data_IF_655603209324
#
_entry.id   IF_655603209324
#
_cell.length_a   1.000
_cell.length_b   1.000
_cell.length_c   1.000
_cell.angle_alpha   90.00
_cell.angle_beta   90.00
_cell.angle_gamma   90.00
#
_symmetry.space_group_name_H-M   'P 1'
#
loop_
_entity.id
_entity.type
_entity.pdbx_description
1 polymer ?
#
# COMPACT_ATOMS: atom_id res chain seq x y z
N UNK A 1 -36.78 1.44 39.73
CA UNK A 1 -35.97 2.19 38.43
C UNK A 1 -34.22 1.09 38.36
N UNK A 2 -34.58 0.80 37.24
CA UNK A 2 -33.79 -0.24 36.47
C UNK A 2 -34.08 -0.70 35.66
N UNK A 3 -33.89 -0.33 34.04
CA UNK A 3 -34.58 -0.62 33.28
C UNK A 3 -33.85 -1.96 32.67
N UNK A 4 -34.44 -2.94 31.82
CA UNK A 4 -34.10 -3.81 31.18
C UNK A 4 -33.31 -3.44 29.86
N UNK A 5 -32.48 -4.31 29.17
CA UNK A 5 -32.05 -4.01 27.80
C UNK A 5 -32.20 -5.35 27.34
N UNK A 6 -33.22 -5.26 26.30
CA UNK A 6 -32.91 -6.65 25.42
C UNK A 6 -32.93 -5.42 24.04
N UNK A 7 -32.43 -6.69 23.38
CA UNK A 7 -32.14 -6.48 21.23
C UNK A 7 -31.10 -7.14 21.11
N UNK A 8 -31.57 -8.80 20.77
CA UNK A 8 -31.89 -9.47 19.57
C UNK A 8 -30.45 -9.01 19.06
N UNK A 9 -29.50 -10.06 18.84
CA UNK A 9 -28.67 -11.13 17.57
C UNK A 9 -29.28 -11.64 16.55
N UNK A 10 -30.10 -11.44 15.70
CA UNK A 10 -30.56 -12.18 14.85
C UNK A 10 -29.50 -12.89 14.04
N UNK A 11 -29.40 -14.58 14.20
CA UNK A 11 -28.68 -15.15 13.43
C UNK A 11 -29.85 -15.62 12.13
N UNK A 12 -29.55 -15.45 10.72
CA UNK A 12 -30.25 -16.07 9.85
C UNK A 12 -29.95 -17.44 9.54
N UNK A 13 -31.14 -18.29 10.06
CA UNK A 13 -31.44 -19.70 9.59
C UNK A 13 -31.64 -19.85 8.25
N UNK A 14 -31.38 -20.71 7.55
CA UNK A 14 -31.27 -21.48 6.42
C UNK A 14 -32.99 -21.93 6.34
N UNK A 15 -33.78 -21.29 5.03
CA UNK A 15 -34.72 -21.94 4.74
C UNK A 15 -35.34 -21.96 3.38
N UNK A 16 -35.09 -22.71 2.48
CA UNK A 16 -35.13 -23.00 1.26
C UNK A 16 -36.77 -22.83 0.99
N UNK A 17 -37.04 -21.64 0.43
CA UNK A 17 -38.56 -21.84 -0.25
C UNK A 17 -38.63 -21.01 -1.74
N UNK A 18 -38.46 -21.82 -2.90
CA UNK A 18 -38.99 -20.99 -4.17
C UNK A 18 -40.65 -20.60 -4.61
N UNK A 19 -40.97 -19.78 -4.79
CA UNK A 19 -41.77 -19.58 -5.80
C UNK A 19 -41.35 -18.76 -7.13
N UNK A 20 -41.59 -19.67 -8.02
CA UNK A 20 -42.30 -19.04 -9.44
C UNK A 20 -42.98 -17.89 -9.54
N UNK A 21 -42.80 -16.66 -10.40
CA UNK A 21 -43.93 -16.11 -11.69
C UNK A 21 -42.92 -15.01 -12.48
N UNK A 22 -43.59 -14.95 -13.16
CA UNK A 22 -43.02 -14.49 -14.60
C UNK A 22 -44.00 -12.86 -14.79
N UNK A 23 -43.00 -12.02 -14.70
CA UNK A 23 -43.44 -10.53 -15.53
C UNK A 23 -42.12 -9.59 -16.37
N UNK A 24 -41.80 -9.27 -17.07
CA UNK A 24 -41.45 -8.00 -18.42
C UNK A 24 -41.06 -6.70 -17.53
N UNK A 25 -40.05 -6.35 -17.91
CA UNK A 25 -39.54 -4.69 -18.48
C UNK A 25 -39.21 -3.84 -17.44
N UNK A 26 -38.47 -3.20 -17.61
CA UNK A 26 -37.44 -2.39 -19.12
C UNK A 26 -35.96 -2.23 -19.13
N UNK A 27 -35.58 -2.81 -20.83
CA UNK A 27 -34.24 -2.27 -21.35
C UNK A 27 -34.21 -0.74 -21.22
N UNK A 28 -32.58 -0.29 -21.19
CA UNK A 28 -32.22 0.83 -21.39
C UNK A 28 -32.10 2.03 -20.30
N UNK A 29 -30.96 1.56 -19.18
CA UNK A 29 -30.25 2.66 -18.81
C UNK A 29 -29.38 3.37 -19.72
N UNK A 30 -28.91 4.27 -20.02
CA UNK A 30 -27.88 4.80 -20.28
C UNK A 30 -26.77 4.91 -19.87
N UNK A 31 -25.29 4.45 -20.40
CA UNK A 31 -24.41 3.62 -19.28
C UNK A 31 -23.35 5.35 -19.56
N UNK A 32 -22.74 5.86 -18.64
CA UNK A 32 -22.51 7.27 -18.27
C UNK A 32 -20.97 6.71 -19.10
N UNK A 33 -20.60 7.24 -20.27
CA UNK A 33 -19.36 7.05 -20.86
C UNK A 33 -18.27 7.71 -20.17
N UNK A 34 -17.64 6.44 -19.53
CA UNK A 34 -16.39 6.83 -18.82
C UNK A 34 -15.17 7.00 -19.41
N UNK A 35 -14.97 8.63 -19.66
CA UNK A 35 -13.66 8.47 -20.44
C UNK A 35 -12.57 7.77 -19.96
N UNK A 36 -11.57 7.25 -20.78
CA UNK A 36 -10.63 6.64 -20.19
C UNK A 36 -9.59 7.93 -19.74
N UNK A 37 -9.05 8.06 -18.42
CA UNK A 37 -8.05 8.64 -17.27
C UNK A 37 -6.56 8.72 -18.19
N UNK A 38 -6.47 9.68 -18.78
CA UNK A 38 -5.31 9.55 -19.35
C UNK A 38 -4.54 9.33 -18.39
N UNK A 39 -3.59 8.11 -18.56
CA UNK A 39 -2.09 8.17 -17.39
C UNK A 39 -1.43 9.07 -18.13
N UNK A 40 -0.95 9.79 -16.68
CA UNK A 40 -0.20 10.63 -17.02
C UNK A 40 1.24 10.04 -16.32
N UNK A 41 2.09 9.30 -17.34
CA UNK A 41 3.52 9.52 -17.12
C UNK A 41 4.31 10.58 -16.54
N UNK A 42 4.89 10.06 -15.14
CA UNK A 42 5.50 11.56 -14.71
C UNK A 42 6.83 11.83 -15.46
N UNK A 43 6.49 12.77 -16.53
CA UNK A 43 7.49 13.98 -17.00
C UNK A 43 8.56 14.42 -15.90
N UNK A 44 9.75 13.33 -15.54
CA UNK A 44 11.33 13.80 -15.40
C UNK A 44 11.32 14.57 -13.72
N UNK A 45 11.77 13.59 -12.87
CA UNK A 45 11.87 13.83 -11.71
C UNK A 45 13.13 14.71 -11.58
N UNK A 46 13.53 16.32 -10.96
CA UNK A 46 14.28 16.82 -10.47
C UNK A 46 15.59 16.35 -10.38
N UNK A 47 16.97 17.09 -10.84
CA UNK A 47 18.08 16.05 -11.10
C UNK A 47 18.80 16.18 -9.74
N UNK A 48 18.32 15.54 -8.35
CA UNK A 48 18.94 15.35 -7.85
C UNK A 48 20.27 14.40 -7.81
N UNK A 49 21.19 15.36 -6.93
CA UNK A 49 22.92 14.44 -7.73
C UNK A 49 22.77 12.45 -7.23
N UNK A 50 22.73 11.98 -8.56
CA UNK A 50 22.10 10.82 -8.98
C UNK A 50 23.41 10.25 -8.10
N UNK A 51 24.82 10.62 -8.60
CA UNK A 51 26.16 10.03 -8.16
C UNK A 51 26.69 9.99 -6.62
N UNK A 52 25.71 10.67 -5.98
CA UNK A 52 25.99 11.06 -4.50
C UNK A 52 25.15 9.95 -3.91
N UNK A 53 24.03 10.08 -4.53
CA UNK A 53 22.76 8.46 -3.86
C UNK A 53 23.89 7.24 -3.95
N UNK A 54 24.41 7.29 -5.38
CA UNK A 54 24.85 5.82 -5.35
C UNK A 54 25.90 5.13 -4.76
N UNK A 55 26.72 5.99 -4.33
CA UNK A 55 27.80 6.04 -3.31
C UNK A 55 27.26 5.57 -2.16
N UNK A 56 26.11 6.61 -1.69
CA UNK A 56 25.81 6.26 -0.22
C UNK A 56 24.86 5.04 0.01
N UNK A 57 24.38 4.48 -1.05
CA UNK A 57 23.89 3.17 -1.51
C UNK A 57 25.05 1.69 -1.12
N UNK A 58 25.65 1.72 -1.78
CA UNK A 58 26.30 0.74 -1.85
C UNK A 58 27.34 -0.10 -1.28
N UNK A 59 27.31 -1.09 -0.69
CA UNK A 59 27.19 -2.49 -0.23
C UNK A 59 25.93 -2.66 1.18
N UNK A 60 24.58 -1.70 1.11
CA UNK A 60 23.41 -1.86 1.38
C UNK A 60 22.85 -2.77 1.17
N UNK A 61 21.92 -3.74 2.39
CA UNK A 61 21.04 -4.32 1.85
C UNK A 61 19.34 -3.46 1.45
N UNK A 62 18.48 -4.19 0.36
CA UNK A 62 17.30 -3.32 0.03
C UNK A 62 16.61 -2.89 1.64
N UNK A 63 16.53 -3.80 2.16
CA UNK A 63 16.03 -3.28 3.49
C UNK A 63 16.59 -2.18 5.00
N UNK A 64 18.19 -1.99 4.18
CA UNK A 64 18.59 -1.26 4.88
C UNK A 64 18.62 0.70 4.02
N UNK A 65 17.92 0.32 2.74
CA UNK A 65 17.79 1.60 2.12
C UNK A 65 16.48 1.84 1.96
N UNK A 66 15.72 0.92 2.53
CA UNK A 66 14.54 1.18 2.68
C UNK A 66 14.86 2.05 4.08
N UNK A 67 15.32 1.50 5.12
CA UNK A 67 15.28 1.95 6.33
C UNK A 67 16.14 3.57 6.24
N UNK A 68 16.95 3.93 5.36
CA UNK A 68 17.97 5.38 5.15
C UNK A 68 16.31 6.26 4.10
N UNK A 69 16.14 5.38 3.47
CA UNK A 69 14.92 6.25 2.73
C UNK A 69 13.93 6.78 3.59
N UNK A 70 14.02 6.37 4.11
CA UNK A 70 12.32 6.32 5.21
C UNK A 70 13.01 7.81 6.39
N UNK A 71 13.92 7.61 6.46
CA UNK A 71 15.15 8.54 7.95
C UNK A 71 14.66 10.03 6.65
N UNK A 72 15.39 9.99 5.47
CA UNK A 72 15.56 11.00 4.77
C UNK A 72 14.10 11.83 4.29
N UNK A 73 13.33 11.26 3.90
CA UNK A 73 11.99 11.90 3.92
C UNK A 73 11.41 11.81 5.48
N UNK A 74 11.83 11.85 6.29
CA UNK A 74 11.75 12.50 8.05
C UNK A 74 10.27 11.32 8.25
N UNK A 75 10.21 10.03 8.37
CA UNK A 75 8.93 9.44 8.37
C UNK A 75 9.50 9.10 10.04
N UNK A 76 8.64 8.73 10.75
CA UNK A 76 8.80 8.45 12.34
C UNK A 76 7.58 7.40 12.57
N UNK A 77 6.88 6.99 11.75
CA UNK A 77 5.62 5.80 12.31
C UNK A 77 5.73 5.21 11.22
N UNK A 78 5.66 3.70 11.47
CA UNK A 78 5.23 2.86 10.20
C UNK A 78 4.54 2.15 10.70
N UNK A 79 3.15 1.92 10.25
CA UNK A 79 1.66 0.82 10.47
C UNK A 79 1.69 -0.34 10.09
N UNK A 80 2.15 -1.65 10.46
CA UNK A 80 2.85 -2.52 9.36
C UNK A 80 2.22 -3.58 10.29
N UNK A 81 1.56 -4.90 9.03
CA UNK A 81 1.90 -6.32 9.87
C UNK A 81 2.92 -7.06 9.07
N UNK A 82 3.82 -7.82 10.03
CA UNK A 82 5.22 -8.75 9.49
C UNK A 82 3.98 -9.94 8.64
N UNK A 83 5.15 -10.45 7.79
CA UNK A 83 5.29 -11.53 7.01
C UNK A 83 6.22 -12.18 6.31
N UNK A 84 6.21 -13.11 5.76
CA UNK A 84 7.39 -14.14 5.29
C UNK A 84 8.19 -13.32 4.05
N UNK A 85 7.66 -12.82 3.49
CA UNK A 85 8.22 -11.82 2.01
C UNK A 85 8.53 -10.60 2.47
N UNK A 86 8.68 -9.64 3.49
CA UNK A 86 8.96 -8.47 3.78
C UNK A 86 9.84 -8.46 5.01
N UNK A 87 9.97 -9.69 5.33
CA UNK A 87 11.06 -9.86 6.78
C UNK A 87 12.51 -8.94 6.44
N UNK A 88 13.19 -9.13 5.11
CA UNK A 88 14.40 -8.40 4.83
C UNK A 88 14.61 -6.47 4.85
N UNK A 89 13.09 -6.70 5.30
CA UNK A 89 13.34 -4.73 5.35
C UNK A 89 12.73 -4.52 6.95
N UNK A 90 11.79 -5.56 7.31
CA UNK A 90 11.62 -5.54 8.47
C UNK A 90 12.13 -5.61 9.64
N UNK A 91 13.85 -6.34 9.77
CA UNK A 91 14.69 -6.89 10.03
C UNK A 91 15.52 -5.68 9.93
N UNK A 92 15.48 -4.87 8.92
CA UNK A 92 16.56 -3.45 9.06
C UNK A 92 15.76 -2.25 9.98
N UNK A 93 14.65 -2.44 9.90
CA UNK A 93 13.51 -1.79 11.16
C UNK A 93 13.77 -1.90 12.20
N UNK A 94 13.51 -2.86 12.89
CA UNK A 94 14.24 -3.62 14.36
C UNK A 94 14.49 -3.13 15.45
N UNK A 95 15.78 -2.83 15.17
CA UNK A 95 16.37 -1.87 15.81
C UNK A 95 16.90 -0.46 15.49
N UNK A 96 15.75 0.27 15.27
CA UNK A 96 16.14 1.53 14.58
C UNK A 96 15.18 2.08 15.58
N UNK A 97 16.42 3.63 15.91
CA UNK A 97 15.98 4.49 17.14
C UNK A 97 15.43 5.41 16.46
N UNK A 98 15.00 5.65 14.97
CA UNK A 98 14.43 6.84 14.64
C UNK A 98 13.08 6.46 13.96
N UNK A 99 12.05 5.10 13.87
CA UNK A 99 11.09 4.62 13.38
C UNK A 99 10.76 3.83 14.48
N UNK A 100 9.30 4.33 14.85
CA UNK A 100 8.42 3.74 15.55
C UNK A 100 7.89 2.70 14.55
N UNK A 101 7.52 1.08 14.78
CA UNK A 101 7.26 0.27 14.01
C UNK A 101 5.68 0.12 14.91
N UNK A 102 4.22 0.79 14.37
CA UNK A 102 2.92 0.51 14.99
C UNK A 102 2.35 -1.17 14.48
N UNK A 103 2.05 -2.25 15.21
CA UNK A 103 1.62 -3.32 15.02
C UNK A 103 0.04 -3.09 15.19
N UNK A 104 -0.90 -3.19 14.16
CA UNK A 104 -1.99 -3.46 14.01
C UNK A 104 -2.53 -4.75 14.61
N UNK A 105 -4.13 -5.63 15.01
CA UNK A 105 -4.33 -6.83 14.53
C UNK A 105 -4.79 -7.35 13.10
N UNK A 106 -4.76 -5.79 11.99
CA UNK A 106 -5.47 -6.86 10.68
C UNK A 106 -4.12 -5.10 9.95
N UNK A 107 -4.31 -5.67 8.61
CA UNK A 107 -3.59 -4.66 7.66
C UNK A 107 -4.48 -3.58 7.00
N UNK A 108 -5.97 -4.29 7.22
CA UNK A 108 -6.70 -3.13 7.00
C UNK A 108 -7.04 -1.70 7.74
N UNK A 109 -6.43 -1.95 9.29
CA UNK A 109 -6.40 -1.16 10.38
C UNK A 109 -4.90 -0.94 10.46
N UNK A 110 -4.24 -1.17 10.08
CA UNK A 110 -2.43 -0.66 9.76
C UNK A 110 -2.73 0.90 8.27
N UNK A 111 -3.58 0.59 7.36
CA UNK A 111 -4.11 1.67 6.13
C UNK A 111 -4.59 2.82 6.81
N UNK A 112 -5.88 2.24 7.34
CA UNK A 112 -6.79 3.19 8.15
C UNK A 112 -5.85 4.07 9.64
N UNK A 113 -5.41 3.34 10.00
CA UNK A 113 -4.14 3.99 11.25
C UNK A 113 -3.55 5.19 10.10
N UNK A 114 -2.81 4.57 9.27
CA UNK A 114 -1.82 5.66 8.54
C UNK A 114 -2.78 7.03 7.77
N UNK A 115 -4.02 6.35 7.56
CA UNK A 115 -4.47 7.55 6.88
C UNK A 115 -4.79 8.47 7.85
N UNK A 116 -5.48 8.14 8.77
CA UNK A 116 -5.98 8.92 10.26
C UNK A 116 -4.01 9.64 10.69
N UNK A 117 -3.08 8.90 11.40
CA UNK A 117 -2.23 9.83 10.93
C UNK A 117 -1.65 10.99 10.00
N UNK A 118 -1.62 10.62 8.58
CA UNK A 118 -1.76 11.58 7.71
C UNK A 118 -2.46 12.91 7.27
N UNK A 119 -4.03 12.28 7.81
CA UNK A 119 -4.62 13.90 7.85
C UNK A 119 -4.71 14.17 9.36
N UNK A 120 -3.95 14.13 10.45
CA UNK A 120 -3.85 14.81 11.86
C UNK A 120 -2.55 14.94 12.23
N UNK A 121 -1.25 15.01 10.72
CA UNK A 121 -0.41 15.60 10.92
C UNK A 121 -0.11 16.51 10.11
N UNK A 122 -1.33 17.47 9.55
CA UNK A 122 -1.19 18.53 8.94
C UNK A 122 -0.31 19.82 9.36
N UNK A 123 0.98 19.54 9.53
CA UNK A 123 1.49 20.73 9.52
C UNK A 123 1.98 21.20 8.52
N UNK A 124 2.38 22.56 8.34
CA UNK A 124 3.19 23.32 7.29
C UNK A 124 3.18 22.64 6.26
N UNK A 125 4.03 20.97 6.17
CA UNK A 125 4.21 20.47 5.64
C UNK A 125 3.25 19.57 5.48
N UNK A 126 2.84 18.43 4.41
CA UNK A 126 1.69 17.15 4.59
C UNK A 126 3.02 16.22 4.80
N UNK A 127 2.27 14.80 5.39
CA UNK A 127 2.99 13.96 5.66
C UNK A 127 2.17 12.69 5.23
N UNK A 128 3.04 11.96 3.89
CA UNK A 128 2.07 10.77 4.13
C UNK A 128 2.44 9.54 5.38
N UNK A 129 1.09 8.75 5.25
CA UNK A 129 0.95 7.97 6.03
C UNK A 129 1.84 6.30 5.66
N UNK A 130 2.62 5.93 6.27
CA UNK A 130 3.40 4.53 5.78
C UNK A 130 2.80 3.59 6.41
N UNK A 131 2.66 2.90 4.81
CA UNK A 131 2.27 1.14 5.57
C UNK A 131 2.93 0.02 4.73
N UNK A 132 3.40 -0.69 5.97
CA UNK A 132 4.29 -1.88 5.55
C UNK A 132 3.47 -3.03 5.77
N UNK A 133 3.84 -4.06 4.56
CA UNK A 133 2.72 -5.53 4.54
C UNK A 133 3.43 -5.99 4.34
N UNK A 134 3.09 -7.74 4.30
CA UNK A 134 3.62 -8.69 3.55
C UNK A 134 2.62 -8.75 1.89
N UNK A 135 3.34 -9.60 0.90
CA UNK A 135 2.16 -9.88 0.21
C UNK A 135 1.19 -10.96 -0.10
N UNK A 136 0.68 -11.47 -0.71
CA UNK A 136 -0.39 -11.69 -1.15
C UNK A 136 -1.60 -11.35 0.04
N UNK A 137 -2.29 -12.18 1.09
CA UNK A 137 -3.06 -11.55 1.83
C UNK A 137 -2.99 -10.33 2.46
N UNK A 138 -1.65 -10.22 3.13
CA UNK A 138 -1.14 -8.87 3.56
C UNK A 138 -1.73 -7.34 2.65
N UNK A 139 -1.33 -7.69 1.55
CA UNK A 139 -1.18 -6.63 0.75
C UNK A 139 -3.13 -6.43 -0.29
N UNK A 140 -3.43 -7.55 -0.33
CA UNK A 140 -4.76 -7.24 -0.81
C UNK A 140 -5.92 -7.03 1.02
N UNK A 141 -5.50 -7.33 1.83
CA UNK A 141 -6.17 -6.55 2.47
C UNK A 141 -6.33 -4.65 2.83
N UNK A 142 -5.60 -4.44 2.37
CA UNK A 142 -5.17 -3.01 1.83
C UNK A 142 -5.94 -2.17 0.85
N UNK A 143 -7.20 -2.74 0.14
CA UNK A 143 -7.81 -2.38 -0.54
C UNK A 143 -8.58 -1.67 -0.69
N UNK A 144 -9.15 -1.79 1.02
CA UNK A 144 -10.23 -0.97 1.04
C UNK A 144 -9.75 0.46 1.66
N UNK A 145 -8.46 0.93 1.96
CA UNK A 145 -7.87 1.54 2.62
C UNK A 145 -7.24 2.72 2.22
N UNK A 146 -6.71 2.10 0.73
CA UNK A 146 -6.56 2.33 -0.64
C UNK A 146 -7.38 3.05 -0.92
N UNK A 147 -8.36 2.73 -1.01
CA UNK A 147 -9.67 2.58 -2.40
C UNK A 147 -10.19 4.15 -1.09
N UNK A 148 -10.59 4.03 -0.30
CA UNK A 148 -10.32 5.39 0.75
C UNK A 148 -9.93 6.30 1.07
N UNK A 149 -8.47 6.21 1.13
CA UNK A 149 -7.41 7.39 0.53
C UNK A 149 -7.47 7.62 -0.87
N UNK A 150 -7.80 7.27 -2.08
CA UNK A 150 -7.98 7.72 -3.38
C UNK A 150 -8.64 8.81 -3.08
N UNK A 151 -10.26 8.09 -2.31
CA UNK A 151 -11.72 8.89 -3.08
C UNK A 151 -11.23 10.35 -1.75
N UNK A 152 -10.60 10.20 -0.57
CA UNK A 152 -10.74 11.87 0.15
C UNK A 152 -9.21 12.56 -0.06
N UNK A 153 -8.58 11.87 -0.88
CA UNK A 153 -7.22 12.49 -1.63
C UNK A 153 -6.40 12.56 -0.20
N UNK A 154 -6.51 11.76 0.39
CA UNK A 154 -5.45 11.37 2.18
C UNK A 154 -3.49 10.77 1.31
N UNK A 155 -2.35 11.30 1.66
CA UNK A 155 -1.57 11.01 1.26
C UNK A 155 -1.28 9.79 2.00
N UNK A 156 -0.44 8.63 0.63
CA UNK A 156 -0.38 6.96 1.79
C UNK A 156 0.31 6.45 0.81
N UNK A 157 1.36 5.98 1.87
CA UNK A 157 1.90 5.07 0.62
C UNK A 157 2.00 3.47 1.25
N UNK A 158 1.40 2.78 0.49
CA UNK A 158 1.60 1.37 0.70
C UNK A 158 2.73 0.70 0.62
N UNK A 159 3.85 0.40 1.02
CA UNK A 159 4.86 -0.55 0.89
C UNK A 159 4.68 -2.33 0.93
N UNK A 160 4.10 -3.08 -0.36
CA UNK A 160 4.03 -4.48 0.17
C UNK A 160 4.72 -5.55 -0.32
N UNK A 161 4.86 -6.43 0.34
CA UNK A 161 6.28 -7.76 0.30
C UNK A 161 5.90 -8.24 -0.69
N UNK A 162 6.09 -8.78 -2.06
CA UNK A 162 6.53 -10.10 -3.04
C UNK A 162 6.66 -11.81 -2.73
N UNK A 163 6.58 -12.13 -3.43
CA UNK A 163 7.65 -13.67 -3.59
C UNK A 163 8.61 -12.90 -4.50
N UNK A 164 9.83 -13.80 -4.52
CA UNK A 164 10.84 -13.45 -5.25
C UNK A 164 10.85 -13.18 -6.19
N UNK A 165 11.43 -12.49 -7.29
CA UNK A 165 11.45 -12.58 -8.54
C UNK A 165 11.52 -13.46 -9.54
N UNK A 166 12.07 -14.33 -9.04
CA UNK A 166 12.11 -15.68 -9.76
C UNK A 166 10.67 -16.59 -9.24
N UNK A 167 10.10 -16.24 -8.58
CA UNK A 167 8.65 -16.56 -8.61
C UNK A 167 7.19 -15.86 -8.79
N UNK A 168 7.64 -15.29 -9.49
CA UNK A 168 6.36 -13.96 -9.94
C UNK A 168 6.29 -15.01 -11.07
N UNK A 169 4.90 -14.90 -11.61
CA UNK A 169 4.20 -15.41 -12.69
C UNK A 169 3.66 -17.12 -12.40
N UNK A 170 3.62 -17.59 -11.49
CA UNK A 170 4.12 -19.29 -10.95
C UNK A 170 3.12 -19.34 -9.91
N UNK A 171 2.07 -18.74 -9.62
CA UNK A 171 1.26 -19.29 -8.53
C UNK A 171 1.78 -19.63 -6.72
N UNK A 172 2.82 -19.12 -6.69
CA UNK A 172 3.45 -18.93 -5.46
C UNK A 172 3.18 -19.05 -3.81
N UNK A 173 3.33 -19.69 -3.14
CA UNK A 173 2.77 -19.21 -1.94
C UNK A 173 2.95 -17.94 -2.02
N UNK A 174 1.71 -17.06 -1.53
CA UNK A 174 1.15 -15.78 -0.92
C UNK A 174 1.28 -14.78 -2.34
N UNK A 175 1.62 -15.63 -3.11
CA UNK A 175 1.63 -14.57 -4.53
C UNK A 175 0.20 -14.29 -4.77
N UNK A 176 0.44 -12.78 -4.66
CA UNK A 176 -1.01 -12.28 -5.67
C UNK A 176 -0.92 -11.05 -6.59
N UNK A 177 -1.28 -10.67 -7.81
CA UNK A 177 -1.54 -9.74 -8.67
C UNK A 177 -1.86 -8.39 -7.49
N UNK A 178 -0.84 -7.44 -6.78
CA UNK A 178 -1.08 -6.64 -6.28
C UNK A 178 -0.93 -5.26 -7.16
N UNK A 179 -0.63 -5.33 -8.04
CA UNK A 179 -0.08 -4.21 -8.92
C UNK A 179 -1.15 -3.97 -10.19
N UNK A 180 -2.03 -5.56 -10.25
CA UNK A 180 -3.69 -5.21 -11.02
C UNK A 180 -4.63 -4.98 -10.42
N UNK A 181 -4.53 -5.51 -8.84
CA UNK A 181 -5.64 -5.40 -8.14
C UNK A 181 -5.89 -3.75 -7.73
N UNK A 182 -4.38 -3.39 -7.45
CA UNK A 182 -5.09 -2.02 -6.65
C UNK A 182 -4.52 -0.88 -7.79
N UNK A 183 -4.36 -1.03 -8.91
CA UNK A 183 -4.58 0.15 -10.02
C UNK A 183 -5.47 0.84 -9.85
N UNK A 184 -6.74 0.39 -9.82
CA UNK A 184 -7.93 1.81 -9.87
C UNK A 184 -7.90 1.74 -8.16
N UNK A 185 -7.34 1.61 -7.23
CA UNK A 185 -7.84 2.03 -5.77
C UNK A 185 -6.07 2.86 -5.21
N UNK A 186 -5.42 3.18 -6.85
CA UNK A 186 -4.36 4.40 -6.25
C UNK A 186 -4.27 4.90 -7.52
N UNK A 187 -3.50 6.23 -6.78
CA UNK A 187 -2.41 7.27 -7.87
C UNK A 187 -1.54 6.73 -9.09
N UNK A 188 -0.90 5.62 -8.42
CA UNK A 188 0.11 4.96 -8.99
C UNK A 188 0.32 3.99 -8.37
N UNK A 189 1.15 2.74 -8.83
CA UNK A 189 1.97 1.80 -8.25
C UNK A 189 2.89 1.02 -8.89
N UNK A 190 3.86 0.28 -8.47
CA UNK A 190 5.20 0.38 -9.38
C UNK A 190 5.70 -1.58 -8.54
N UNK A 191 6.18 -2.33 -9.03
CA UNK A 191 7.01 -3.54 -8.95
C UNK A 191 8.42 -3.24 -8.88
N UNK A 192 9.25 -3.11 -7.91
CA UNK A 192 10.41 -3.31 -7.83
C UNK A 192 11.46 -4.41 -8.69
N UNK A 193 11.73 -4.25 -9.15
CA UNK A 193 12.78 -5.62 -9.89
C UNK A 193 14.09 -5.86 -9.75
N UNK A 194 14.77 -4.70 -9.08
CA UNK A 194 16.13 -4.75 -8.89
C UNK A 194 16.49 -3.68 -7.63
N UNK A 195 17.31 -4.14 -6.82
CA UNK A 195 18.00 -3.28 -5.66
C UNK A 195 18.34 -1.92 -5.93
N UNK A 196 18.80 -1.77 -7.11
CA UNK A 196 19.91 -0.45 -7.46
C UNK A 196 18.36 0.74 -7.63
N UNK A 197 17.14 -0.12 -8.55
CA UNK A 197 15.71 0.88 -8.66
C UNK A 197 14.72 1.32 -7.58
N UNK A 198 15.28 0.67 -6.08
CA UNK A 198 14.69 1.19 -4.94
C UNK A 198 14.46 2.37 -3.81
N UNK A 199 15.68 2.79 -4.24
CA UNK A 199 15.89 4.34 -3.69
C UNK A 199 14.85 5.24 -4.60
N UNK A 200 15.11 4.80 -6.14
CA UNK A 200 14.31 5.92 -7.19
C UNK A 200 13.05 5.39 -7.10
N UNK A 201 12.27 4.08 -7.08
CA UNK A 201 10.93 4.06 -6.63
C UNK A 201 10.31 4.43 -5.23
N UNK A 202 11.30 4.53 -4.44
CA UNK A 202 10.88 5.36 -3.19
C UNK A 202 10.60 6.62 -3.47
N UNK A 203 11.71 7.40 -3.89
CA UNK A 203 11.47 9.17 -3.85
C UNK A 203 10.05 9.15 -4.86
N UNK A 204 9.91 8.27 -6.13
CA UNK A 204 8.55 8.60 -7.09
C UNK A 204 7.38 7.79 -5.83
N UNK A 205 7.49 7.65 -5.25
CA UNK A 205 6.38 6.98 -4.08
C UNK A 205 5.93 8.40 -3.74
N UNK A 206 6.65 8.76 -2.64
CA UNK A 206 6.74 10.51 -2.36
C UNK A 206 6.29 11.13 -3.10
N UNK A 207 7.02 11.48 -3.98
CA UNK A 207 6.45 12.25 -5.10
C UNK A 207 4.87 12.52 -5.44
N UNK A 208 4.29 11.11 -5.82
CA UNK A 208 3.31 11.00 -6.29
C UNK A 208 2.12 11.05 -5.56
N UNK A 209 2.88 10.39 -4.16
CA UNK A 209 1.41 10.57 -3.16
C UNK A 209 1.16 12.28 -2.19
N UNK A 210 2.08 13.18 -2.57
CA UNK A 210 2.05 14.33 -2.26
C UNK A 210 1.61 15.23 -3.64
N UNK A 211 1.87 15.52 -4.91
CA UNK A 211 1.58 15.82 -5.67
C UNK A 211 0.63 16.06 -6.25
N UNK A 212 -0.04 17.26 -6.82
CA UNK A 212 -1.04 17.48 -7.14
C UNK A 212 -3.00 17.30 -6.53
N UNK A 213 -3.44 17.07 -6.25
CA UNK A 213 -4.56 15.58 -5.42
C UNK A 213 -3.98 14.61 -4.78
N UNK A 214 -3.43 14.84 -3.65
CA UNK A 214 -2.90 13.74 -2.65
C UNK A 214 -3.88 12.37 -3.07
N UNK A 215 -2.96 11.54 -2.92
CA UNK A 215 -3.38 10.28 -2.72
C UNK A 215 -2.62 8.92 -2.41
N UNK A 216 -3.41 7.90 -2.25
CA UNK A 216 -2.72 7.00 -1.73
C UNK A 216 -1.34 5.64 -2.89
N UNK A 217 -0.53 4.91 -2.79
CA UNK A 217 0.24 4.88 -3.66
C UNK A 217 0.95 3.34 -3.06
N UNK A 218 1.11 2.80 -4.07
CA UNK A 218 1.38 1.48 -3.65
C UNK A 218 3.09 0.69 -4.52
N UNK A 219 3.95 0.68 -3.26
CA UNK A 219 5.41 0.22 -4.36
C UNK A 219 5.47 -1.50 -3.83
N UNK A 220 5.69 -2.11 -4.79
CA UNK A 220 5.86 -3.64 -4.29
C UNK A 220 7.07 -4.04 -4.36
N UNK A 221 8.01 -5.08 -3.03
CA UNK A 221 9.36 -4.84 -2.97
C UNK A 221 9.46 -6.58 -2.88
N UNK A 222 9.51 -7.11 -4.08
CA UNK A 222 9.75 -8.50 -3.80
C UNK A 222 11.28 -8.91 -2.66
N UNK A 223 10.59 -10.24 -2.33
CA UNK A 223 11.80 -10.70 -1.01
C UNK A 223 13.46 -10.94 -1.26
N UNK A 224 13.61 -10.97 -2.59
CA UNK A 224 14.90 -11.13 -3.33
C UNK A 224 15.23 -9.77 -3.02
N UNK A 225 14.84 -8.47 -3.72
CA UNK A 225 15.34 -7.12 -4.00
C UNK A 225 15.13 -6.69 -2.51
N UNK A 226 14.59 -6.63 -1.42
CA UNK A 226 14.32 -6.88 -0.16
C UNK A 226 15.83 -7.33 1.01
N UNK A 227 15.95 -7.83 0.63
CA UNK A 227 17.72 -8.48 0.66
C UNK A 227 18.39 -8.96 -0.17
N UNK A 228 18.62 -8.32 -1.31
CA UNK A 228 19.42 -7.71 -2.24
C UNK A 228 20.36 -6.71 -1.89
N UNK A 229 22.00 -6.69 -2.51
CA UNK A 229 22.78 -5.80 -2.38
C UNK A 229 23.01 -4.86 -3.33
N UNK A 230 22.59 -3.77 -2.75
CA UNK A 230 23.30 -2.75 -3.66
C UNK A 230 24.56 -2.64 -3.89
N UNK A 231 24.72 -2.88 -5.47
CA UNK A 231 26.41 -2.93 -5.79
C UNK A 231 26.35 -2.29 -6.98
#
# INVERSE_FOLDING_TARGET
>A
MGMALSSKIQTIDDENTSPTENNSRPTDHPTPSRQPHQHSTPTKSPPHNRHRLHEFFIGKTGGQIFHEMMRLHNVKHIFGYPGGTILPILDALYASPHLTFILPKHEQSAGHMAEGYARASISSYPTPGIVLVTSGPGATNLITPLQNALSDGTPLIAFCGQVATSAIGKDGFQEADVLGMTRFCTKWNVGVKHVRELPQRIEEAFWVALSGRMGPVVVEVPKDVGAGVYS
#
